data_IF_721139663898
#
_entry.id   IF_721139663898
#
_cell.length_a   1.000
_cell.length_b   1.000
_cell.length_c   1.000
_cell.angle_alpha   90.00
_cell.angle_beta   90.00
_cell.angle_gamma   90.00
#
_symmetry.space_group_name_H-M   'P 1'
#
loop_
_entity.id
_entity.type
_entity.pdbx_description
1 polymer ?
#
# COMPACT_ATOMS: atom_id res chain seq x y z
N UNK A 1 -27.34 26.99 -6.06
CA UNK A 1 -26.03 26.62 -6.94
C UNK A 1 -24.86 25.79 -6.06
N UNK A 2 -24.82 25.07 -6.77
CA UNK A 2 -22.81 24.35 -5.95
C UNK A 2 -22.05 24.69 -7.11
N UNK A 3 -20.87 26.01 -6.39
CA UNK A 3 -19.84 26.19 -6.96
C UNK A 3 -19.29 25.10 -7.53
N UNK A 4 -18.76 25.28 -8.59
CA UNK A 4 -17.82 23.91 -9.20
C UNK A 4 -16.01 24.13 -8.41
N UNK A 5 -16.05 24.51 -7.08
CA UNK A 5 -14.75 24.55 -6.76
C UNK A 5 -14.97 24.34 -4.81
N UNK A 6 -15.85 23.89 -4.78
CA UNK A 6 -16.38 23.50 -3.22
C UNK A 6 -16.14 22.06 -2.75
N UNK A 7 -15.51 21.41 -1.40
CA UNK A 7 -15.11 20.56 -0.89
C UNK A 7 -16.29 20.63 0.25
N UNK A 8 -17.13 19.18 0.14
CA UNK A 8 -17.81 19.36 1.35
C UNK A 8 -17.38 17.90 2.26
N UNK A 9 -16.75 17.88 3.79
CA UNK A 9 -16.54 16.85 4.40
C UNK A 9 -17.67 17.16 5.45
N UNK A 10 -18.73 16.09 5.71
CA UNK A 10 -19.36 15.89 6.59
C UNK A 10 -20.12 14.41 7.62
N UNK A 11 -20.42 14.50 8.36
CA UNK A 11 -20.70 13.24 9.46
C UNK A 11 -21.92 13.88 9.56
N UNK A 12 -22.81 13.56 10.79
CA UNK A 12 -24.09 13.26 11.09
C UNK A 12 -24.34 14.61 12.33
N UNK A 13 -23.44 15.00 12.68
CA UNK A 13 -23.09 16.28 13.32
C UNK A 13 -22.42 17.56 12.79
N UNK A 14 -21.08 17.05 12.40
CA UNK A 14 -20.32 18.60 11.96
C UNK A 14 -20.54 18.06 9.92
N UNK A 15 -20.62 19.65 10.00
CA UNK A 15 -20.17 19.57 8.24
C UNK A 15 -19.18 20.99 7.99
N UNK A 16 -18.46 20.34 7.06
CA UNK A 16 -17.12 21.46 6.75
C UNK A 16 -17.51 21.94 5.19
N UNK A 17 -17.14 22.96 5.62
CA UNK A 17 -17.43 23.61 3.68
C UNK A 17 -15.72 24.05 3.34
N UNK A 18 -14.86 24.13 2.30
CA UNK A 18 -14.07 24.20 2.36
C UNK A 18 -13.90 24.83 1.03
N UNK A 19 -14.12 26.20 0.90
CA UNK A 19 -14.15 26.82 -0.39
C UNK A 19 -12.49 26.97 -0.99
N UNK A 20 -12.18 26.59 -2.35
CA UNK A 20 -10.93 26.91 -2.76
C UNK A 20 -10.77 28.07 -3.38
N UNK A 21 -10.28 29.06 -4.02
CA UNK A 21 -9.59 30.33 -4.77
C UNK A 21 -8.20 30.15 -5.31
N UNK A 22 -8.66 30.06 -6.58
CA UNK A 22 -7.20 29.88 -7.01
C UNK A 22 -6.49 31.30 -7.78
N UNK A 23 -7.36 32.34 -7.35
CA UNK A 23 -7.11 33.56 -7.90
C UNK A 23 -6.83 34.56 -6.60
N UNK A 24 -6.07 35.92 -6.66
CA UNK A 24 -6.12 36.65 -5.76
C UNK A 24 -7.65 37.02 -5.30
N UNK A 25 -7.93 36.95 -3.94
CA UNK A 25 -9.31 37.29 -3.30
C UNK A 25 -9.25 38.53 -2.98
N UNK A 26 -9.88 39.72 -3.62
CA UNK A 26 -9.87 41.01 -3.38
C UNK A 26 -11.15 41.26 -2.43
N UNK A 27 -11.61 42.69 -1.90
CA UNK A 27 -12.76 42.79 -1.12
C UNK A 27 -13.78 42.80 -1.14
N UNK A 28 -14.66 42.91 -2.84
CA UNK A 28 -15.72 41.71 -2.77
C UNK A 28 -15.77 40.97 -3.07
N UNK A 29 -14.87 40.26 -3.36
CA UNK A 29 -15.00 38.39 -3.35
C UNK A 29 -15.04 37.98 -2.39
N UNK A 30 -14.08 38.53 -1.21
CA UNK A 30 -13.94 38.27 0.10
C UNK A 30 -15.39 38.43 1.07
N UNK A 31 -15.94 39.31 0.63
CA UNK A 31 -16.93 39.62 1.37
C UNK A 31 -18.33 38.71 0.61
N UNK A 32 -18.32 38.63 -0.46
CA UNK A 32 -19.25 37.48 -1.09
C UNK A 32 -18.95 35.98 -0.79
N UNK A 33 -17.55 35.41 -0.36
CA UNK A 33 -17.49 34.28 0.48
C UNK A 33 -18.04 34.33 1.83
N UNK A 34 -17.90 34.88 2.51
CA UNK A 34 -18.53 35.45 3.71
C UNK A 34 -19.73 35.59 3.32
N UNK A 35 -20.75 36.31 2.69
CA UNK A 35 -21.63 36.03 2.72
C UNK A 35 -22.68 34.90 2.77
N UNK A 36 -21.84 34.05 1.51
CA UNK A 36 -22.44 32.83 1.15
C UNK A 36 -22.15 31.55 2.41
N UNK A 37 -20.87 31.94 3.02
CA UNK A 37 -20.85 31.12 4.41
C UNK A 37 -21.91 31.56 5.44
N UNK A 38 -22.31 32.37 5.63
CA UNK A 38 -23.70 33.20 6.22
C UNK A 38 -24.98 32.62 6.23
N UNK A 39 -24.92 32.78 5.13
CA UNK A 39 -26.33 32.05 4.41
C UNK A 39 -26.04 30.24 4.46
N UNK A 40 -25.50 29.45 4.44
CA UNK A 40 -25.21 28.52 4.78
C UNK A 40 -24.96 28.09 6.18
N UNK A 41 -24.59 28.91 7.12
CA UNK A 41 -24.91 28.54 8.53
C UNK A 41 -26.25 28.75 9.09
N UNK A 42 -27.13 29.25 7.60
CA UNK A 42 -28.42 29.58 8.22
C UNK A 42 -29.50 28.86 8.03
N UNK A 43 -29.21 28.35 6.74
CA UNK A 43 -30.15 27.33 5.95
C UNK A 43 -29.89 25.99 6.72
N UNK A 44 -28.94 25.38 7.66
CA UNK A 44 -28.47 24.13 8.00
C UNK A 44 -28.69 23.77 9.56
N UNK A 45 -29.82 23.64 10.39
CA UNK A 45 -29.97 23.48 11.27
C UNK A 45 -29.89 22.08 12.52
N UNK A 46 -29.93 21.44 11.26
CA UNK A 46 -28.99 19.86 12.27
C UNK A 46 -28.56 19.69 12.76
N UNK A 47 -26.81 19.91 11.86
CA UNK A 47 -25.49 20.15 11.59
C UNK A 47 -24.77 21.01 11.78
N UNK A 48 -23.90 21.11 12.94
CA UNK A 48 -22.84 21.98 13.21
C UNK A 48 -21.91 22.31 11.91
N UNK A 49 -22.21 23.90 11.22
CA UNK A 49 -21.22 23.87 10.20
C UNK A 49 -20.01 25.03 10.49
N UNK A 50 -18.96 24.66 9.79
CA UNK A 50 -17.79 25.30 10.06
C UNK A 50 -17.55 25.14 8.39
N UNK A 51 -16.06 26.64 8.28
CA UNK A 51 -15.89 27.28 6.89
C UNK A 51 -14.46 27.34 7.20
N UNK A 52 -14.00 26.54 5.84
CA UNK A 52 -12.24 26.62 5.81
C UNK A 52 -12.66 27.73 4.04
N UNK A 53 -11.95 28.37 4.16
CA UNK A 53 -11.16 29.48 2.67
C UNK A 53 -9.51 28.98 2.83
N UNK A 54 -9.52 27.68 1.31
CA UNK A 54 -8.19 28.11 1.30
C UNK A 54 -7.62 29.23 -0.12
N UNK A 55 -6.92 29.36 0.04
CA UNK A 55 -6.21 30.22 -0.94
C UNK A 55 -5.02 30.03 -1.32
N UNK A 56 -4.47 30.01 -3.12
CA UNK A 56 -2.89 30.41 -2.94
C UNK A 56 -2.09 31.35 -2.87
N UNK A 57 -2.77 32.25 -2.55
CA UNK A 57 -1.97 33.66 -2.24
C UNK A 57 -2.89 34.20 -0.78
N UNK A 58 -1.97 35.30 0.09
CA UNK A 58 -2.11 35.85 1.69
C UNK A 58 -3.35 36.47 0.75
N UNK A 59 -4.43 36.69 1.86
CA UNK A 59 -6.33 37.30 1.65
C UNK A 59 -5.35 38.52 2.71
N UNK A 60 -4.98 39.65 1.33
CA UNK A 60 -5.04 41.32 1.88
C UNK A 60 -6.14 41.91 1.70
N UNK A 61 -7.06 42.88 2.60
CA UNK A 61 -7.73 43.59 2.76
C UNK A 61 -7.38 45.13 3.36
N UNK A 62 -7.37 46.12 3.07
CA UNK A 62 -6.77 47.26 3.30
C UNK A 62 -5.27 46.92 3.40
N UNK A 63 -4.30 46.35 2.89
CA UNK A 63 -2.69 45.82 3.06
C UNK A 63 -2.84 44.84 4.62
N UNK A 64 -3.90 44.39 5.14
CA UNK A 64 -3.70 43.49 6.38
C UNK A 64 -3.92 42.40 6.14
N UNK A 65 -3.09 41.06 6.63
CA UNK A 65 -3.17 39.86 6.15
C UNK A 65 -4.51 39.40 6.93
N UNK A 66 -5.67 38.46 6.50
CA UNK A 66 -6.51 38.26 7.17
C UNK A 66 -6.08 37.04 7.97
N UNK A 67 -5.54 35.91 7.37
CA UNK A 67 -5.12 34.62 7.98
C UNK A 67 -4.06 35.65 9.47
N UNK A 68 -3.57 35.85 9.74
CA UNK A 68 -2.65 36.28 10.36
C UNK A 68 -3.74 37.06 11.94
N UNK A 69 -4.06 37.91 11.65
CA UNK A 69 -5.33 38.17 12.42
C UNK A 69 -6.54 37.34 13.12
N UNK A 70 -6.65 36.65 11.82
CA UNK A 70 -7.82 35.60 12.57
C UNK A 70 -6.84 34.24 13.15
N UNK A 71 -5.41 33.70 13.01
CA UNK A 71 -4.95 32.98 13.64
C UNK A 71 -4.67 33.73 14.99
N UNK A 72 -4.35 34.78 14.99
CA UNK A 72 -4.23 35.49 16.87
C UNK A 72 -5.70 35.36 17.17
N UNK A 73 -6.77 35.72 16.66
CA UNK A 73 -7.70 35.48 17.22
C UNK A 73 -8.22 33.84 18.04
N UNK A 74 -7.97 33.24 17.07
CA UNK A 74 -7.91 31.81 17.16
C UNK A 74 -7.21 31.21 18.08
N UNK A 75 -6.08 31.70 18.07
CA UNK A 75 -4.79 31.32 18.97
C UNK A 75 -5.40 31.71 20.35
N UNK A 76 -6.15 33.14 20.67
CA UNK A 76 -6.54 33.67 22.24
C UNK A 76 -7.94 32.81 22.93
N UNK A 77 -8.77 32.77 21.58
CA UNK A 77 -9.90 32.52 21.76
C UNK A 77 -9.67 30.60 22.10
N UNK A 78 -8.81 29.95 22.15
CA UNK A 78 -8.96 28.41 22.26
C UNK A 78 -7.65 27.90 23.38
N UNK A 79 -7.14 29.63 24.01
CA UNK A 79 -6.26 28.99 25.06
C UNK A 79 -7.44 29.05 26.51
N UNK A 80 -7.22 28.02 26.96
CA UNK A 80 -7.94 27.86 28.63
C UNK A 80 -7.69 29.15 30.04
N UNK A 81 -6.64 29.52 29.27
CA UNK A 81 -5.66 30.45 30.42
C UNK A 81 -6.39 31.97 30.13
N UNK A 82 -6.75 32.32 28.81
CA UNK A 82 -6.83 33.63 28.43
C UNK A 82 -8.52 33.93 28.94
N UNK A 83 -8.48 35.39 29.57
CA UNK A 83 -9.80 35.82 30.12
C UNK A 83 -10.76 36.04 28.89
N UNK A 84 -12.24 36.02 29.04
CA UNK A 84 -13.39 36.24 28.46
C UNK A 84 -13.04 37.77 27.60
N UNK A 85 -12.81 38.61 28.75
CA UNK A 85 -12.74 40.05 28.25
C UNK A 85 -11.19 40.38 26.61
N UNK A 86 -9.97 39.54 27.22
CA UNK A 86 -9.05 39.19 26.36
C UNK A 86 -9.65 38.70 24.99
N UNK A 87 -10.32 37.59 24.99
CA UNK A 87 -11.36 37.28 23.79
C UNK A 87 -12.10 37.97 23.17
N UNK A 88 -12.68 38.40 24.10
CA UNK A 88 -13.81 39.82 23.09
C UNK A 88 -12.92 41.01 22.73
N UNK A 89 -11.99 41.54 23.20
CA UNK A 89 -11.13 42.44 22.67
C UNK A 89 -10.60 42.00 21.34
N UNK A 90 -9.80 41.02 21.31
CA UNK A 90 -9.20 40.56 20.25
C UNK A 90 -10.29 40.31 18.89
N UNK A 91 -11.56 39.32 19.45
CA UNK A 91 -12.36 39.53 18.33
C UNK A 91 -13.06 40.92 18.17
N UNK A 92 -13.36 41.36 18.49
CA UNK A 92 -14.03 43.30 18.35
C UNK A 92 -12.83 43.64 17.35
N UNK A 93 -11.46 43.60 17.55
CA UNK A 93 -10.43 44.54 17.15
C UNK A 93 -10.77 43.58 15.49
N UNK A 94 -10.76 42.39 15.24
CA UNK A 94 -10.57 41.07 14.15
C UNK A 94 -11.39 41.81 13.38
N UNK A 95 -12.96 42.01 14.51
CA UNK A 95 -14.17 42.75 13.42
C UNK A 95 -14.15 44.10 13.11
N UNK A 96 -13.81 45.11 13.83
CA UNK A 96 -13.18 46.48 13.00
C UNK A 96 -12.56 46.45 11.92
N UNK A 97 -11.11 45.51 12.09
CA UNK A 97 -10.38 46.01 10.93
C UNK A 97 -10.45 45.44 9.91
N UNK A 98 -11.07 44.40 9.34
CA UNK A 98 -11.53 43.95 8.31
C UNK A 98 -13.61 43.96 8.11
N UNK A 99 -14.21 44.94 8.79
CA UNK A 99 -15.16 45.30 8.62
C UNK A 99 -16.46 44.32 8.91
N UNK A 100 -15.98 43.28 9.56
CA UNK A 100 -16.98 41.70 9.36
C UNK A 100 -18.11 42.34 10.97
N UNK A 101 -18.74 43.04 10.80
CA UNK A 101 -19.73 43.11 11.81
C UNK A 101 -21.29 42.49 11.57
N UNK A 102 -20.87 42.22 10.35
CA UNK A 102 -22.22 41.25 9.70
C UNK A 102 -22.17 39.57 10.12
N UNK A 103 -21.00 39.28 10.36
CA UNK A 103 -20.56 38.30 10.22
C UNK A 103 -19.80 37.40 11.43
N UNK A 104 -19.97 37.86 12.65
CA UNK A 104 -20.07 37.62 13.85
C UNK A 104 -20.25 36.63 13.96
N UNK A 105 -21.77 35.73 14.10
CA UNK A 105 -22.23 34.22 14.11
C UNK A 105 -21.28 33.61 13.12
N UNK A 106 -20.52 33.62 12.65
CA UNK A 106 -20.12 32.42 11.98
C UNK A 106 -18.53 32.91 12.09
N UNK A 107 -18.01 33.80 12.30
CA UNK A 107 -16.27 33.92 12.22
C UNK A 107 -15.63 33.27 13.13
N UNK A 108 -15.77 32.58 14.14
CA UNK A 108 -15.45 31.55 15.43
C UNK A 108 -15.30 30.33 14.56
N UNK A 109 -15.56 30.05 13.60
CA UNK A 109 -16.08 28.89 12.59
C UNK A 109 -15.73 29.10 11.48
N UNK A 110 -14.82 30.23 10.88
CA UNK A 110 -14.33 30.15 9.89
C UNK A 110 -12.82 29.79 9.69
N UNK A 111 -12.00 29.38 9.36
CA UNK A 111 -10.89 29.10 9.17
C UNK A 111 -9.79 29.52 7.80
N UNK A 112 -8.94 30.10 7.82
CA UNK A 112 -8.41 30.13 6.86
C UNK A 112 -6.63 29.54 6.42
N UNK A 113 -6.83 29.15 5.46
CA UNK A 113 -5.60 28.18 4.35
C UNK A 113 -4.72 28.70 3.74
N UNK A 114 -3.67 29.32 3.53
CA UNK A 114 -2.97 29.82 2.75
C UNK A 114 -2.06 28.57 2.43
N UNK A 115 -2.33 28.11 1.05
CA UNK A 115 -1.31 26.83 0.32
C UNK A 115 -0.12 27.15 -0.72
N UNK A 116 1.28 26.86 -0.58
CA UNK A 116 1.48 27.31 -2.14
C UNK A 116 0.77 26.75 -3.23
N UNK A 117 0.38 26.80 -4.44
CA UNK A 117 0.18 26.31 -5.64
C UNK A 117 1.13 25.54 -5.94
N UNK A 118 1.05 24.26 -5.53
CA UNK A 118 1.85 22.72 -6.31
C UNK A 118 1.28 22.93 -7.75
N UNK A 119 1.68 23.67 -8.94
CA UNK A 119 1.94 23.27 -9.76
C UNK A 119 2.16 22.07 -10.19
N UNK A 120 3.25 21.67 -9.91
CA UNK A 120 3.88 19.99 -10.66
C UNK A 120 3.17 19.23 -8.81
N UNK A 121 2.20 17.98 -10.49
CA UNK A 121 1.70 17.33 -9.71
C UNK A 121 2.99 16.24 -9.27
N UNK A 122 3.80 16.11 -9.04
CA UNK A 122 5.35 15.52 -8.07
C UNK A 122 5.01 16.10 -6.89
N UNK A 123 5.23 16.80 -6.35
CA UNK A 123 5.18 17.50 -5.22
C UNK A 123 4.42 17.41 -4.14
N UNK A 124 2.79 17.27 -5.19
CA UNK A 124 1.74 16.57 -4.19
C UNK A 124 1.17 15.23 -3.91
N UNK A 125 2.03 14.60 -5.18
CA UNK A 125 2.32 13.24 -4.86
C UNK A 125 3.51 12.39 -3.67
N UNK A 126 4.44 13.56 -3.83
CA UNK A 126 5.00 13.43 -2.65
C UNK A 126 4.73 13.71 -1.46
N UNK A 127 3.96 14.75 -1.26
CA UNK A 127 3.24 15.38 0.40
C UNK A 127 2.18 13.70 0.11
N UNK A 128 1.50 13.57 -0.78
CA UNK A 128 0.35 12.17 -0.25
C UNK A 128 1.04 10.87 0.29
N UNK A 129 2.53 10.67 -0.64
CA UNK A 129 2.98 9.54 0.01
C UNK A 129 3.38 9.76 1.78
N UNK A 130 4.32 10.53 1.70
CA UNK A 130 4.42 11.06 3.44
C UNK A 130 3.55 11.30 3.86
N UNK A 131 2.31 11.75 4.32
CA UNK A 131 0.91 11.67 4.93
C UNK A 131 0.75 9.78 5.03
N UNK A 132 0.91 9.59 3.86
CA UNK A 132 0.19 7.70 3.83
C UNK A 132 1.09 6.78 4.07
N UNK A 133 2.51 7.12 4.75
CA UNK A 133 3.53 6.09 5.42
C UNK A 133 3.12 6.37 6.72
N UNK A 134 2.76 8.24 7.07
CA UNK A 134 2.72 8.32 8.68
C UNK A 134 1.66 7.40 9.05
N UNK A 135 0.13 7.88 8.15
CA UNK A 135 -0.76 6.88 8.75
C UNK A 135 -0.55 5.34 8.63
N UNK A 136 -0.14 4.67 7.78
CA UNK A 136 -0.47 3.36 7.72
C UNK A 136 0.72 2.51 8.47
N UNK A 137 1.10 2.92 9.49
CA UNK A 137 2.39 2.28 10.40
C UNK A 137 2.68 0.91 10.33
N UNK A 138 2.08 0.17 9.74
CA UNK A 138 1.88 -1.48 9.60
C UNK A 138 2.78 -2.29 8.39
N UNK A 139 2.87 -1.05 7.35
CA UNK A 139 3.64 -1.48 6.54
C UNK A 139 3.68 -0.37 5.65
N UNK A 140 5.30 0.28 5.30
CA UNK A 140 5.43 0.83 4.38
C UNK A 140 4.87 0.62 2.72
N UNK A 141 3.92 1.42 2.45
CA UNK A 141 3.72 1.19 0.67
C UNK A 141 4.41 1.09 -0.35
N UNK A 142 5.87 1.59 -0.42
CA UNK A 142 6.70 2.01 -0.83
C UNK A 142 6.00 2.80 -1.71
N UNK A 143 7.16 3.29 -2.99
CA UNK A 143 6.89 4.74 -3.95
C UNK A 143 5.78 4.21 -4.69
N UNK A 144 6.25 2.42 -5.33
CA UNK A 144 5.11 2.47 -6.43
C UNK A 144 3.26 2.28 -6.20
N UNK A 145 3.65 1.41 -4.63
CA UNK A 145 2.11 1.36 -3.83
C UNK A 145 1.38 3.14 -3.89
N UNK A 146 2.02 3.98 -3.26
CA UNK A 146 1.80 5.54 -3.24
C UNK A 146 1.64 6.09 -4.49
N UNK A 147 2.37 6.09 -5.17
CA UNK A 147 2.11 6.23 -7.09
C UNK A 147 0.84 5.54 -7.80
N UNK A 148 0.70 4.50 -7.35
CA UNK A 148 -0.53 4.23 -7.95
C UNK A 148 -1.93 4.49 -7.25
N UNK A 149 -1.61 4.52 -5.91
CA UNK A 149 -3.28 4.96 -4.98
C UNK A 149 -3.04 6.38 -5.40
N UNK A 150 -1.96 7.03 -5.26
CA UNK A 150 -2.64 8.64 -5.46
C UNK A 150 -3.30 8.62 -7.10
N UNK A 151 -2.39 7.96 -8.16
CA UNK A 151 -3.58 7.89 -9.54
C UNK A 151 -4.75 7.52 -9.69
N UNK A 152 -4.94 6.48 -8.48
CA UNK A 152 -6.57 6.10 -8.41
C UNK A 152 -7.22 6.96 -7.68
N UNK A 153 -6.90 7.22 -6.74
CA UNK A 153 -7.85 8.49 -5.94
C UNK A 153 -8.07 9.66 -6.58
N UNK A 154 -6.60 10.02 -7.53
CA UNK A 154 -7.29 11.54 -8.35
C UNK A 154 -8.20 11.17 -8.88
N UNK A 155 -7.71 10.21 -10.21
CA UNK A 155 -9.00 9.27 -10.97
C UNK A 155 -10.21 9.17 -10.12
N UNK A 156 -10.49 8.56 -9.08
CA UNK A 156 -11.85 8.54 -8.65
C UNK A 156 -12.50 9.86 -8.01
N UNK A 157 -11.90 11.02 -7.75
CA UNK A 157 -12.38 11.97 -7.49
C UNK A 157 -12.87 13.05 -8.68
N UNK A 158 -11.74 12.89 -9.97
CA UNK A 158 -12.31 13.44 -11.15
C UNK A 158 -13.41 12.80 -11.67
N UNK A 159 -13.59 11.85 -11.70
CA UNK A 159 -14.85 11.22 -11.73
C UNK A 159 -16.31 11.54 -10.83
N UNK A 160 -16.18 11.79 -9.90
CA UNK A 160 -17.31 12.21 -8.87
C UNK A 160 -17.35 13.64 -8.81
N UNK A 161 -16.49 14.37 -9.56
CA UNK A 161 -16.16 15.98 -9.45
C UNK A 161 -17.04 16.27 -10.69
N UNK A 162 -16.88 15.13 -12.06
CA UNK A 162 -17.94 15.13 -13.05
C UNK A 162 -19.32 14.62 -12.90
N UNK A 163 -19.34 13.82 -11.77
CA UNK A 163 -21.18 13.40 -11.56
C UNK A 163 -21.78 14.46 -10.58
N UNK A 164 -20.64 15.41 -9.44
CA UNK A 164 -21.19 15.84 -8.55
C UNK A 164 -21.72 14.65 -7.30
N UNK A 165 -21.02 13.66 -7.16
CA UNK A 165 -20.71 12.53 -6.77
C UNK A 165 -20.20 12.95 -5.00
N UNK A 166 -20.21 12.10 -3.92
CA UNK A 166 -19.78 11.92 -2.76
C UNK A 166 -19.40 10.39 -2.80
N UNK A 167 -18.13 10.82 -2.06
CA UNK A 167 -17.39 9.05 -1.63
C UNK A 167 -17.20 9.56 -0.09
N UNK A 168 -17.60 7.93 0.60
CA UNK A 168 -17.44 7.99 1.91
C UNK A 168 -16.26 7.54 2.54
N UNK A 169 -16.49 7.24 3.59
CA UNK A 169 -14.76 7.02 4.43
C UNK A 169 -14.71 5.58 3.74
N UNK A 170 -15.80 4.72 4.10
CA UNK A 170 -15.68 3.35 3.96
C UNK A 170 -14.97 3.14 2.43
N UNK A 171 -15.93 3.54 1.76
CA UNK A 171 -15.44 3.39 0.07
C UNK A 171 -13.96 3.67 0.05
N UNK A 172 -13.17 5.04 0.46
CA UNK A 172 -11.90 5.57 0.52
C UNK A 172 -10.99 4.56 1.37
N UNK A 173 -11.51 4.16 2.11
CA UNK A 173 -10.33 2.90 3.47
C UNK A 173 -10.43 1.97 2.61
N UNK A 174 -11.51 1.20 1.68
CA UNK A 174 -11.52 0.04 0.68
C UNK A 174 -10.42 0.60 -0.51
N UNK A 175 -9.85 1.58 -1.09
CA UNK A 175 -9.26 1.93 -2.02
C UNK A 175 -7.88 1.91 -1.26
N UNK A 176 -7.96 2.67 -0.29
CA UNK A 176 -6.59 3.11 0.56
C UNK A 176 -5.89 1.25 0.75
N UNK A 177 -6.91 0.59 1.65
CA UNK A 177 -6.98 -0.75 2.31
C UNK A 177 -6.31 -1.66 0.92
N UNK A 178 -6.75 -1.99 -0.05
CA UNK A 178 -6.56 -2.52 -1.20
C UNK A 178 -5.24 -2.38 -1.73
N UNK A 179 -4.86 -1.19 -1.86
CA UNK A 179 -3.23 -0.77 -2.31
C UNK A 179 -2.35 -1.68 -1.59
N UNK A 180 -2.20 -1.05 0.12
CA UNK A 180 -1.67 -1.36 0.92
C UNK A 180 -1.52 -3.11 1.47
N UNK A 181 -2.65 -3.11 1.10
CA UNK A 181 -2.60 -4.79 1.47
C UNK A 181 -1.40 -5.54 0.92
N UNK A 182 -1.22 -5.37 -0.93
CA UNK A 182 -0.44 -6.00 -1.60
C UNK A 182 0.87 -5.81 -0.87
N UNK A 183 1.44 -7.53 -1.06
CA UNK A 183 2.78 -8.23 -0.75
C UNK A 183 2.69 -7.90 1.36
N UNK A 184 1.78 -7.63 1.56
CA UNK A 184 1.09 -8.18 2.97
C UNK A 184 1.64 -9.49 3.58
N UNK A 185 1.21 -9.49 4.57
CA UNK A 185 1.26 -11.22 5.17
C UNK A 185 0.12 -11.26 4.73
N UNK A 186 -0.88 -10.68 4.62
CA UNK A 186 -2.59 -10.92 4.03
C UNK A 186 -2.54 -11.43 2.95
N UNK A 187 -1.15 -11.09 1.84
CA UNK A 187 -1.29 -10.86 0.46
C UNK A 187 -1.54 -12.71 0.33
N UNK A 188 -2.62 -13.30 -1.11
CA UNK A 188 -2.49 -14.17 -0.69
C UNK A 188 -3.39 -15.03 -0.16
N UNK A 189 -3.93 -14.39 0.70
CA UNK A 189 -4.82 -15.20 1.76
C UNK A 189 -5.91 -15.75 1.51
N UNK A 190 -6.32 -14.91 0.72
CA UNK A 190 -7.43 -15.20 -0.24
C UNK A 190 -7.50 -16.13 -0.97
N UNK A 191 -6.65 -16.66 -2.05
CA UNK A 191 -6.30 -17.90 -2.75
C UNK A 191 -5.86 -18.72 -2.19
N UNK A 192 -5.57 -18.92 -0.83
CA UNK A 192 -4.69 -19.97 0.02
C UNK A 192 -6.53 -20.60 0.42
N UNK A 193 -7.51 -19.95 0.98
CA UNK A 193 -8.77 -20.29 1.47
C UNK A 193 -9.61 -20.18 0.45
N UNK A 194 -9.55 -19.41 -0.46
CA UNK A 194 -10.94 -20.02 -1.35
C UNK A 194 -11.67 -19.51 -1.62
N UNK A 195 -11.95 -19.05 -0.37
CA UNK A 195 -13.42 -18.49 -0.28
C UNK A 195 -13.64 -16.90 -0.10
N UNK A 196 -14.62 -16.44 -0.15
CA UNK A 196 -15.38 -14.99 -0.04
C UNK A 196 -16.82 -14.85 0.58
N UNK A 197 -16.44 -13.97 1.35
CA UNK A 197 -17.03 -13.63 2.37
C UNK A 197 -18.37 -13.00 1.81
N UNK A 198 -19.66 -13.22 2.11
CA UNK A 198 -21.00 -13.36 2.04
C UNK A 198 -21.82 -12.43 2.87
N UNK A 199 -23.05 -12.37 3.41
CA UNK A 199 -23.63 -11.22 4.17
C UNK A 199 -23.87 -12.35 5.55
N UNK A 200 -24.14 -13.53 5.01
CA UNK A 200 -24.48 -14.80 6.51
C UNK A 200 -23.27 -15.47 6.24
N UNK A 201 -22.13 -15.33 6.26
CA UNK A 201 -21.33 -16.52 5.75
C UNK A 201 -19.86 -16.41 4.58
N UNK A 202 -19.58 -17.56 4.55
CA UNK A 202 -18.46 -17.34 3.43
C UNK A 202 -18.60 -18.33 2.76
N UNK A 203 -18.34 -18.04 1.02
CA UNK A 203 -19.11 -18.91 0.16
C UNK A 203 -17.19 -19.27 -0.68
N UNK A 204 -17.14 -20.70 -1.45
CA UNK A 204 -16.77 -21.04 -2.10
C UNK A 204 -16.57 -20.02 -3.45
N UNK A 205 -14.77 -19.49 -3.37
CA UNK A 205 -14.86 -18.75 -4.83
C UNK A 205 -13.73 -19.70 -5.93
N UNK A 206 -14.67 -19.90 -6.95
CA UNK A 206 -14.78 -20.97 -8.00
C UNK A 206 -13.00 -20.79 -8.88
N UNK A 207 -13.49 -19.21 -9.29
CA UNK A 207 -11.95 -18.88 -9.97
C UNK A 207 -10.85 -19.11 -9.11
N UNK A 208 -10.86 -18.20 -7.93
CA UNK A 208 -9.73 -18.50 -6.37
C UNK A 208 -8.86 -20.44 -6.82
N UNK A 209 -10.17 -20.86 -6.27
CA UNK A 209 -10.01 -22.16 -6.50
C UNK A 209 -9.29 -22.78 -7.29
N UNK A 210 -9.68 -22.42 -8.36
CA UNK A 210 -9.30 -23.42 -10.00
C UNK A 210 -8.02 -22.47 -10.25
N UNK A 211 -7.59 -21.28 -10.06
CA UNK A 211 -6.01 -20.70 -9.78
C UNK A 211 -5.41 -21.48 -8.90
N UNK A 212 -5.85 -21.76 -7.65
CA UNK A 212 -5.14 -22.64 -6.69
C UNK A 212 -4.54 -24.06 -6.61
N UNK A 213 -5.60 -24.66 -7.52
CA UNK A 213 -5.72 -26.12 -7.68
C UNK A 213 -4.49 -26.01 -8.76
N UNK A 214 -4.61 -25.13 -10.21
CA UNK A 214 -3.22 -24.83 -11.28
C UNK A 214 -2.01 -24.50 -10.55
N UNK A 215 -2.05 -23.44 -9.33
CA UNK A 215 -0.57 -23.31 -9.34
C UNK A 215 -0.50 -24.67 -8.58
N UNK A 216 -0.60 -25.47 -7.55
CA UNK A 216 -0.71 -26.57 -7.00
C UNK A 216 -0.11 -27.95 -7.78
N UNK A 217 -1.11 -27.59 -8.87
CA UNK A 217 -0.45 -29.21 -10.14
C UNK A 217 0.40 -28.81 -10.52
N UNK A 218 0.92 -27.41 -11.11
CA UNK A 218 1.91 -27.29 -11.76
C UNK A 218 3.38 -27.14 -10.71
N UNK A 219 3.28 -27.38 -9.64
CA UNK A 219 4.16 -27.29 -8.61
C UNK A 219 4.35 -28.58 -8.37
N UNK A 220 3.77 -29.74 -7.96
CA UNK A 220 3.49 -31.10 -7.94
C UNK A 220 4.08 -31.77 -9.32
N UNK A 221 4.14 -31.38 -10.30
CA UNK A 221 4.76 -31.73 -11.38
C UNK A 221 6.09 -31.48 -11.79
N UNK A 222 6.23 -30.54 -11.10
CA UNK A 222 7.86 -29.44 -11.63
C UNK A 222 8.41 -30.65 -10.27
N UNK A 223 8.16 -30.43 -9.36
CA UNK A 223 8.88 -31.18 -8.07
C UNK A 223 8.96 -32.78 -8.77
N UNK A 224 8.04 -33.09 -8.84
CA UNK A 224 8.33 -34.75 -9.40
C UNK A 224 9.21 -34.56 -10.14
N UNK A 225 9.27 -33.74 -11.58
CA UNK A 225 10.04 -33.61 -12.59
C UNK A 225 11.63 -34.02 -11.82
N UNK A 226 11.87 -32.44 -11.24
CA UNK A 226 13.51 -32.60 -10.33
C UNK A 226 13.43 -33.73 -9.75
N UNK A 227 12.68 -34.22 -8.96
CA UNK A 227 12.76 -34.68 -7.59
C UNK A 227 13.43 -36.60 -8.48
N UNK A 228 12.25 -36.56 -9.72
CA UNK A 228 13.02 -37.67 -11.15
C UNK A 228 14.48 -37.74 -11.12
N UNK A 229 15.05 -36.80 -11.84
CA UNK A 229 16.32 -35.94 -12.05
C UNK A 229 16.83 -36.00 -11.19
N UNK A 230 17.00 -35.42 -9.75
CA UNK A 230 17.67 -35.61 -8.54
C UNK A 230 17.81 -37.56 -8.14
N UNK A 231 17.07 -38.34 -8.13
CA UNK A 231 16.84 -39.42 -7.88
C UNK A 231 17.95 -40.22 -8.64
N UNK A 232 17.81 -39.97 -10.35
CA UNK A 232 18.43 -40.65 -11.27
C UNK A 232 20.36 -40.21 -11.00
N UNK A 233 20.64 -38.98 -10.68
CA UNK A 233 21.46 -39.02 -10.33
C UNK A 233 22.27 -39.37 -9.18
N UNK A 234 21.40 -39.24 -8.26
CA UNK A 234 21.58 -39.97 -6.40
C UNK A 234 22.32 -41.28 -6.59
N UNK A 235 21.50 -41.90 -7.35
CA UNK A 235 21.70 -43.23 -7.64
C UNK A 235 22.58 -44.13 -7.53
N UNK A 236 23.78 -43.73 -7.59
CA UNK A 236 25.47 -43.93 -7.69
C UNK A 236 25.70 -43.75 -6.40
N UNK A 237 25.61 -42.98 -5.92
CA UNK A 237 25.68 -42.34 -4.38
C UNK A 237 25.06 -43.01 -3.31
N UNK A 238 23.86 -43.43 -3.67
CA UNK A 238 22.78 -44.18 -2.95
C UNK A 238 23.46 -45.43 -2.83
N UNK A 239 24.10 -46.40 -4.16
CA UNK A 239 24.45 -47.74 -3.96
C UNK A 239 26.01 -47.48 -3.34
N UNK A 240 26.74 -46.54 -3.65
CA UNK A 240 27.91 -46.87 -2.33
C UNK A 240 27.75 -46.45 -0.98
N UNK A 241 26.85 -45.70 -0.59
CA UNK A 241 26.53 -44.98 0.65
C UNK A 241 25.92 -46.82 1.29
N UNK A 242 25.25 -48.06 0.78
CA UNK A 242 24.47 -48.83 1.23
C UNK A 242 25.82 -49.61 1.08
N UNK A 243 26.82 -49.55 0.30
CA UNK A 243 28.08 -50.22 0.96
C UNK A 243 29.55 -49.84 1.37
N UNK A 244 29.77 -48.63 1.31
CA UNK A 244 30.65 -48.28 2.19
C UNK A 244 30.22 -46.90 3.32
N UNK A 245 29.28 -47.47 3.91
CA UNK A 245 28.29 -45.93 4.86
C UNK A 245 28.49 -44.73 4.02
N UNK A 246 27.27 -43.54 4.44
CA UNK A 246 26.97 -42.96 3.60
C UNK A 246 28.54 -41.72 4.08
N UNK A 247 28.59 -40.48 3.61
CA UNK A 247 29.48 -39.73 4.07
C UNK A 247 29.08 -39.16 4.95
N UNK A 248 29.69 -39.00 5.76
CA UNK A 248 29.85 -38.11 7.16
C UNK A 248 29.14 -36.51 6.92
N UNK A 249 28.98 -36.08 8.10
CA UNK A 249 28.40 -34.34 8.30
C UNK A 249 29.59 -34.19 8.73
N UNK A 250 29.49 -32.61 8.30
CA UNK A 250 30.55 -32.01 7.95
C UNK A 250 30.66 -30.94 9.64
N UNK A 251 29.81 -31.08 10.15
CA UNK A 251 29.07 -30.96 11.24
C UNK A 251 29.13 -31.47 12.45
N UNK A 252 28.74 -32.58 12.77
CA UNK A 252 28.38 -33.21 13.74
C UNK A 252 28.96 -34.94 13.53
N UNK A 253 29.74 -35.46 12.33
CA UNK A 253 29.96 -36.60 12.00
C UNK A 253 29.04 -37.46 12.13
N UNK A 254 27.94 -37.00 11.85
CA UNK A 254 26.67 -38.04 11.85
C UNK A 254 26.83 -38.14 10.49
N UNK A 255 26.69 -39.98 9.95
CA UNK A 255 25.98 -40.22 9.00
C UNK A 255 24.82 -39.64 8.25
N UNK A 256 25.46 -39.27 6.88
CA UNK A 256 23.77 -38.11 6.16
C UNK A 256 23.13 -39.27 5.09
N UNK A 257 22.19 -39.32 6.27
CA UNK A 257 21.06 -40.56 6.15
C UNK A 257 19.27 -40.18 6.27
N UNK A 258 19.44 -38.76 5.94
CA UNK A 258 18.17 -38.49 6.55
C UNK A 258 17.27 -38.78 4.88
N UNK A 259 15.76 -38.13 4.84
CA UNK A 259 15.10 -37.90 3.36
C UNK A 259 15.46 -39.51 2.97
N UNK A 260 14.80 -40.41 3.58
CA UNK A 260 15.47 -41.90 2.75
C UNK A 260 16.88 -42.00 2.23
N UNK A 261 17.77 -41.93 3.13
CA UNK A 261 19.36 -41.88 2.79
C UNK A 261 19.24 -41.37 1.37
N UNK A 262 19.13 -40.02 1.09
CA UNK A 262 19.44 -38.59 0.28
C UNK A 262 18.50 -38.93 -0.81
N UNK A 263 17.30 -39.81 -1.10
CA UNK A 263 16.40 -39.79 -2.05
C UNK A 263 15.21 -38.35 -2.36
N UNK A 264 15.31 -38.13 -1.18
CA UNK A 264 14.82 -36.78 -1.15
C UNK A 264 15.26 -35.30 -0.94
N UNK A 265 16.59 -35.21 -1.14
CA UNK A 265 17.97 -34.72 -0.98
C UNK A 265 18.71 -34.99 0.29
N UNK A 266 19.47 -34.62 0.38
CA UNK A 266 20.79 -34.90 1.73
C UNK A 266 20.41 -33.83 2.59
N UNK A 267 20.76 -34.62 4.03
CA UNK A 267 20.81 -33.81 5.06
C UNK A 267 20.89 -35.03 6.05
N UNK A 268 21.84 -34.36 7.62
CA UNK A 268 22.31 -34.83 8.31
C UNK A 268 20.86 -35.13 9.54
N UNK A 269 20.58 -36.30 10.13
CA UNK A 269 18.95 -36.41 10.98
C UNK A 269 19.52 -36.07 12.45
N UNK A 270 20.56 -35.38 12.95
CA UNK A 270 21.10 -35.62 14.21
C UNK A 270 21.19 -33.61 13.98
N UNK A 271 21.59 -33.14 13.36
CA UNK A 271 21.84 -31.25 13.24
C UNK A 271 21.17 -31.00 12.50
N UNK A 272 20.49 -31.38 11.23
CA UNK A 272 19.90 -30.65 10.18
C UNK A 272 20.59 -30.09 9.25
N UNK A 273 22.00 -30.36 8.92
CA UNK A 273 22.89 -29.95 8.08
C UNK A 273 22.52 -30.20 7.08
N UNK A 274 21.93 -29.41 5.47
CA UNK A 274 22.04 -29.59 4.60
C UNK A 274 23.04 -28.89 3.67
N UNK A 275 23.76 -30.13 2.80
CA UNK A 275 24.52 -29.44 2.27
C UNK A 275 24.17 -28.57 1.22
N UNK A 276 23.01 -28.41 0.54
CA UNK A 276 22.28 -28.16 -0.92
C UNK A 276 21.16 -27.59 -0.44
N UNK A 277 20.93 -26.28 -1.28
CA UNK A 277 19.77 -25.42 -1.11
C UNK A 277 19.79 -24.75 -2.84
N UNK A 278 18.41 -25.29 -3.39
CA UNK A 278 18.28 -24.83 -4.78
C UNK A 278 16.96 -23.99 -5.13
N UNK A 279 16.90 -22.71 -5.25
CA UNK A 279 15.74 -22.06 -5.41
C UNK A 279 14.88 -21.90 -6.89
N UNK A 280 13.74 -22.35 -6.90
CA UNK A 280 13.41 -22.68 -8.31
C UNK A 280 12.11 -22.12 -8.77
N UNK A 281 11.74 -21.55 -10.22
CA UNK A 281 10.45 -20.59 -10.39
C UNK A 281 9.85 -21.94 -10.87
N UNK A 282 8.33 -21.64 -11.36
CA UNK A 282 7.54 -22.78 -12.02
C UNK A 282 6.55 -22.33 -12.90
N UNK A 283 6.16 -22.89 -14.03
CA UNK A 283 4.82 -22.66 -13.74
C UNK A 283 3.37 -23.40 -13.92
N UNK A 284 2.32 -23.16 -13.80
CA UNK A 284 1.02 -23.59 -13.75
C UNK A 284 1.17 -25.24 -14.59
N UNK A 285 1.84 -25.21 -15.57
CA UNK A 285 2.03 -26.42 -16.77
C UNK A 285 2.73 -27.44 -16.41
N UNK A 286 3.63 -27.36 -14.97
CA UNK A 286 4.97 -27.93 -14.37
C UNK A 286 6.53 -28.05 -14.99
N UNK A 287 6.64 -26.73 -15.85
CA UNK A 287 7.57 -26.40 -16.54
C UNK A 287 8.08 -25.54 -15.26
N UNK A 288 9.36 -25.81 -14.97
CA UNK A 288 10.67 -25.08 -13.89
C UNK A 288 11.89 -24.53 -14.42
N UNK A 289 12.40 -23.93 -13.93
CA UNK A 289 13.78 -23.32 -14.07
C UNK A 289 14.26 -22.70 -12.66
N UNK A 290 15.79 -22.78 -13.03
CA UNK A 290 17.05 -22.16 -12.08
C UNK A 290 16.69 -21.35 -11.39
N UNK A 291 16.34 -20.15 -10.39
CA UNK A 291 16.57 -19.25 -10.14
C UNK A 291 18.14 -19.03 -9.47
N UNK A 292 18.38 -19.73 -9.05
CA UNK A 292 19.71 -19.62 -8.10
C UNK A 292 19.97 -20.86 -7.03
N UNK A 293 21.22 -21.42 -7.46
CA UNK A 293 21.68 -22.45 -6.81
C UNK A 293 22.44 -21.64 -5.62
N UNK A 294 22.79 -22.60 -4.70
CA UNK A 294 23.18 -22.64 -2.94
C UNK A 294 22.65 -20.69 -2.52
N UNK A 295 21.53 -20.68 -2.99
CA UNK A 295 20.78 -19.12 -2.37
C UNK A 295 20.93 -18.60 -0.89
N UNK A 296 21.96 -17.41 -0.61
CA UNK A 296 21.56 -17.37 1.24
C UNK A 296 20.48 -17.13 1.35
N UNK A 297 20.08 -16.97 2.50
CA UNK A 297 18.36 -16.94 3.09
C UNK A 297 17.93 -15.34 3.33
N UNK A 298 18.71 -14.55 3.47
CA UNK A 298 18.51 -13.42 3.23
C UNK A 298 17.03 -12.37 2.48
N UNK A 299 16.21 -11.99 2.90
CA UNK A 299 14.98 -11.88 1.92
C UNK A 299 15.50 -10.51 1.16
N UNK A 300 16.96 -9.64 1.40
CA UNK A 300 17.54 -9.16 0.41
C UNK A 300 18.04 -9.95 -1.49
N UNK A 301 19.07 -10.88 -0.96
CA UNK A 301 19.32 -11.79 -1.46
C UNK A 301 18.02 -12.50 -2.29
N UNK A 302 16.73 -12.95 -1.59
CA UNK A 302 16.24 -13.41 -2.39
C UNK A 302 15.48 -12.70 -3.83
N UNK A 303 15.17 -11.66 -3.63
CA UNK A 303 14.67 -10.29 -4.29
C UNK A 303 15.92 -9.85 -5.18
N UNK A 304 16.76 -9.82 -4.93
CA UNK A 304 18.48 -10.23 -6.04
C UNK A 304 18.35 -10.78 -6.80
N UNK A 305 18.03 -12.18 -6.37
CA UNK A 305 18.17 -13.20 -7.53
C UNK A 305 16.61 -13.34 -8.39
N UNK A 306 15.72 -13.06 -8.19
CA UNK A 306 14.78 -13.02 -9.14
C UNK A 306 14.81 -11.81 -9.80
N UNK A 307 15.29 -10.83 -9.42
CA UNK A 307 15.63 -9.81 -10.29
C UNK A 307 16.51 -10.02 -12.01
N UNK A 308 17.51 -10.37 -11.14
CA UNK A 308 18.70 -10.84 -12.01
C UNK A 308 18.32 -11.61 -13.18
N UNK A 309 17.45 -13.03 -12.40
CA UNK A 309 16.61 -14.01 -13.48
C UNK A 309 15.81 -13.61 -13.95
N UNK A 310 14.77 -12.03 -13.73
CA UNK A 310 13.91 -12.18 -15.00
C UNK A 310 15.09 -10.70 -16.10
N UNK A 311 15.80 -10.21 -15.41
CA UNK A 311 16.52 -8.87 -16.13
C UNK A 311 17.37 -9.92 -17.40
N UNK A 312 17.91 -11.37 -16.98
CA UNK A 312 18.87 -11.97 -17.80
C UNK A 312 17.78 -12.48 -19.38
N UNK A 313 16.23 -11.92 -18.57
CA UNK A 313 15.57 -13.01 -20.20
C UNK A 313 14.64 -12.11 -21.24
N UNK A 314 14.35 -12.47 -22.16
CA UNK A 314 13.82 -11.69 -23.65
C UNK A 314 11.89 -11.27 -23.06
N UNK A 315 11.64 -12.65 -21.91
CA UNK A 315 10.59 -12.49 -21.78
C UNK A 315 10.25 -13.09 -20.46
N UNK A 316 9.36 -12.38 -19.67
CA UNK A 316 8.49 -12.77 -18.09
C UNK A 316 7.89 -14.37 -18.40
N UNK A 317 7.79 -14.59 -19.49
CA UNK A 317 6.89 -15.93 -19.81
C UNK A 317 7.20 -17.09 -19.85
N UNK A 318 6.16 -18.25 -19.55
CA UNK A 318 7.01 -19.96 -19.51
C UNK A 318 7.29 -19.85 -20.98
N UNK A 319 9.13 -20.42 -21.47
CA UNK A 319 9.32 -21.22 -22.50
C UNK A 319 8.33 -22.07 -23.00
N UNK A 320 7.55 -23.25 -22.19
CA UNK A 320 7.03 -23.84 -23.01
C UNK A 320 5.32 -23.78 -22.87
N UNK A 321 5.22 -22.93 -22.21
CA UNK A 321 3.13 -22.67 -22.81
C UNK A 321 2.88 -21.27 -22.99
N UNK A 322 3.71 -20.31 -22.71
CA UNK A 322 3.84 -18.69 -23.05
C UNK A 322 2.90 -18.01 -21.58
N UNK A 323 2.16 -18.99 -20.69
CA UNK A 323 1.68 -18.05 -19.75
C UNK A 323 2.91 -17.26 -18.65
N UNK A 324 2.59 -15.90 -18.60
CA UNK A 324 3.03 -15.05 -17.47
C UNK A 324 4.09 -15.63 -16.38
N UNK A 325 5.09 -15.38 -15.61
CA UNK A 325 5.88 -16.13 -14.92
C UNK A 325 5.21 -15.03 -13.70
N UNK A 326 5.50 -13.79 -14.31
CA UNK A 326 5.67 -12.89 -12.86
C UNK A 326 4.10 -12.21 -13.35
N UNK A 327 3.05 -12.45 -11.76
CA UNK A 327 1.94 -12.09 -11.92
C UNK A 327 1.77 -11.55 -10.00
N UNK A 328 0.69 -11.39 -9.94
CA UNK A 328 0.47 -11.05 -8.66
C UNK A 328 0.21 -12.31 -7.23
N UNK A 329 1.08 -13.52 -7.85
CA UNK A 329 0.69 -15.24 -7.09
C UNK A 329 2.32 -15.35 -7.79
N UNK A 330 3.49 -14.45 -7.94
CA UNK A 330 4.60 -14.78 -8.67
C UNK A 330 5.43 -15.56 -7.03
N UNK A 331 4.91 -15.10 -5.79
CA UNK A 331 5.80 -15.65 -4.71
C UNK A 331 5.43 -17.20 -4.34
N UNK A 332 3.96 -17.57 -4.65
CA UNK A 332 3.32 -18.60 -4.88
C UNK A 332 4.00 -20.19 -5.72
N UNK A 333 4.80 -19.68 -7.17
CA UNK A 333 5.28 -19.81 -7.88
C UNK A 333 7.10 -20.00 -7.44
N UNK A 334 7.53 -19.81 -6.12
CA UNK A 334 8.99 -19.96 -6.06
C UNK A 334 8.61 -21.06 -4.91
N UNK A 335 10.14 -22.15 -4.94
CA UNK A 335 10.27 -23.03 -3.84
C UNK A 335 11.12 -23.40 -4.05
N UNK A 336 11.73 -24.01 -2.49
CA UNK A 336 13.36 -24.12 -2.14
C UNK A 336 13.47 -26.02 -2.42
N UNK A 337 14.48 -26.43 -2.78
CA UNK A 337 14.53 -28.02 -2.84
C UNK A 337 16.16 -28.52 -2.04
N UNK A 338 16.23 -29.22 -1.24
CA UNK A 338 17.43 -29.54 -0.62
C UNK A 338 18.24 -30.59 -1.55
N UNK A 339 18.39 -29.89 -2.77
CA UNK A 339 19.34 -30.25 -3.88
C UNK A 339 20.16 -29.96 -4.85
N UNK A 340 21.53 -30.05 -5.21
CA UNK A 340 22.09 -29.55 -5.98
C UNK A 340 21.78 -29.31 -7.55
N UNK A 341 22.03 -28.32 -8.21
CA UNK A 341 21.83 -28.07 -9.57
C UNK A 341 22.85 -27.30 -9.73
N UNK A 342 23.03 -27.73 -11.23
CA UNK A 342 23.05 -29.13 -11.74
C UNK A 342 23.24 -30.12 -11.00
N UNK A 343 22.60 -31.68 -11.19
CA UNK A 343 22.78 -32.22 -10.43
C UNK A 343 23.98 -32.93 -10.06
N UNK A 344 24.67 -32.89 -10.96
CA UNK A 344 26.18 -33.45 -10.78
C UNK A 344 26.93 -32.81 -9.74
N UNK A 345 26.75 -31.52 -9.34
CA UNK A 345 27.40 -30.76 -8.15
C UNK A 345 27.69 -31.39 -6.83
N UNK A 346 26.84 -33.01 -6.93
CA UNK A 346 27.02 -33.89 -5.73
C UNK A 346 27.92 -34.44 -5.41
N UNK A 347 29.18 -34.59 -6.61
CA UNK A 347 30.51 -35.19 -6.61
C UNK A 347 31.55 -34.46 -5.42
N UNK A 348 30.95 -32.83 -5.34
CA UNK A 348 31.62 -32.01 -4.28
C UNK A 348 31.27 -31.65 -3.19
N UNK A 349 30.33 -33.13 -2.98
CA UNK A 349 30.35 -33.41 -1.28
C UNK A 349 31.33 -34.15 -0.37
#
# INVERSE_FOLDING_TARGET
MRGEEDIEIFNKEKHIFIQLKSSVIGKSDFANILEHFLTLNSDNTSTENFFVLTSFVPIRINEKNFKEYLDDYVNVLVNPYETDEKKKQVKDALISNFALSKYVDIIDKVRVEVRPLFKDSKDTKVIFGRYLRLNYIFKDPGDIIADNLYTNLTNKFAELRRKRGAITRAELEAVVNSAISKGSIFSGLSLSVGYSKIENGYVENEQKVKKRDLIMAGFKKAKKDIMRGWRKAYRKELIISCIFSAKRCPQCGHPMMANMMGIFGIACPNCGFNPYVTMFIFCECGAYEVVKAQPELEDDKQIQYLKEFFDGRESDVCKVCGKKLIDEYVENRIFYAPIPYPYEEIDNM
#
